data_IF_059981669518
#
_entry.id   IF_059981669518
#
_cell.length_a   1.000
_cell.length_b   1.000
_cell.length_c   1.000
_cell.angle_alpha   90.00
_cell.angle_beta   90.00
_cell.angle_gamma   90.00
#
_symmetry.space_group_name_H-M   'P 1'
#
loop_
_entity.id
_entity.type
_entity.pdbx_description
1 polymer ?
#
# COMPACT_ATOMS: atom_id res chain seq x y z
N UNK A 1 -0.95 36.41 19.12
CA UNK A 1 -1.40 35.79 19.37
C UNK A 1 -1.56 34.26 19.32
N UNK A 2 -0.57 33.12 19.90
CA UNK A 2 -0.75 32.17 19.33
C UNK A 2 -1.60 30.89 20.45
N UNK A 3 -3.13 30.31 19.72
CA UNK A 3 -4.18 29.74 20.20
C UNK A 3 -3.58 28.25 20.36
N UNK A 4 -3.53 27.42 21.13
CA UNK A 4 -3.49 25.92 21.37
C UNK A 4 -4.86 25.40 21.85
N UNK A 5 -5.63 24.56 21.23
CA UNK A 5 -6.58 23.76 21.48
C UNK A 5 -6.20 22.16 21.18
N UNK A 6 -6.45 21.82 22.05
CA UNK A 6 -5.93 19.87 21.95
C UNK A 6 -7.48 19.17 21.98
N UNK A 7 -7.82 18.46 21.55
CA UNK A 7 -8.80 17.30 20.78
C UNK A 7 -7.99 16.00 21.19
N UNK A 8 -9.39 15.34 21.83
CA UNK A 8 -8.81 13.68 22.38
C UNK A 8 -10.09 13.43 22.29
N UNK A 9 -9.98 12.21 20.96
CA UNK A 9 -10.82 11.19 20.05
C UNK A 9 -10.70 10.12 20.34
N UNK A 10 -12.06 9.09 21.20
CA UNK A 10 -11.68 7.73 21.18
C UNK A 10 -10.99 6.88 20.22
N UNK A 11 -10.38 5.57 19.71
CA UNK A 11 -10.41 5.22 18.61
C UNK A 11 -10.97 3.41 19.53
N UNK A 12 -11.94 2.86 18.76
CA UNK A 12 -12.40 1.21 18.87
C UNK A 12 -11.22 0.45 18.52
N UNK A 13 -11.10 -0.09 19.12
CA UNK A 13 -10.11 -1.94 18.59
C UNK A 13 -11.37 -2.72 18.17
N UNK A 14 -10.78 -3.12 17.16
CA UNK A 14 -11.73 -4.22 15.82
C UNK A 14 -10.85 -5.77 16.50
N UNK A 15 -11.58 -6.70 16.13
CA UNK A 15 -10.73 -7.74 16.60
C UNK A 15 -11.15 -8.94 14.91
N UNK A 16 -9.23 -9.53 14.71
CA UNK A 16 -9.58 -9.67 13.94
C UNK A 16 -9.35 -11.34 13.73
N UNK A 17 -10.18 -12.25 13.08
CA UNK A 17 -9.80 -13.82 13.88
C UNK A 17 -9.32 -14.70 12.30
N UNK A 18 -8.68 -15.23 12.07
CA UNK A 18 -8.62 -16.40 11.25
C UNK A 18 -8.62 -18.09 11.70
N UNK A 19 -9.07 -18.73 11.12
CA UNK A 19 -9.03 -20.29 11.56
C UNK A 19 -9.16 -20.96 10.19
N UNK A 20 -7.87 -22.10 10.83
CA UNK A 20 -7.69 -23.24 9.80
C UNK A 20 -8.18 -24.70 10.36
N UNK A 21 -8.00 -25.00 9.28
CA UNK A 21 -8.49 -26.69 9.96
C UNK A 21 -8.22 -27.10 8.17
N UNK A 22 -7.98 -28.60 9.35
CA UNK A 22 -7.16 -29.41 8.32
C UNK A 22 -7.56 -31.19 8.50
N UNK A 23 -7.49 -31.92 7.32
CA UNK A 23 -7.69 -33.53 8.33
C UNK A 23 -6.94 -34.21 8.75
N UNK A 24 -6.71 -35.32 9.62
CA UNK A 24 -5.62 -35.68 9.79
C UNK A 24 -4.74 -36.87 8.93
N UNK A 25 -5.35 -37.03 8.10
CA UNK A 25 -4.85 -37.96 6.81
C UNK A 25 -3.83 -36.67 5.90
N UNK A 26 -4.21 -35.49 5.73
CA UNK A 26 -3.40 -34.53 4.82
C UNK A 26 -1.91 -34.61 5.97
N UNK A 27 -2.38 -33.98 7.04
CA UNK A 27 -1.20 -33.95 7.80
C UNK A 27 -0.31 -35.37 8.00
N UNK A 28 -0.99 -36.34 8.02
CA UNK A 28 0.11 -37.45 8.04
C UNK A 28 0.78 -37.97 6.48
N UNK A 29 -0.09 -37.77 5.36
CA UNK A 29 0.52 -37.81 4.20
C UNK A 29 1.84 -36.56 3.65
N UNK A 30 1.50 -35.39 3.95
CA UNK A 30 2.72 -33.80 4.63
C UNK A 30 3.80 -34.51 4.66
N UNK A 31 3.48 -34.97 6.40
CA UNK A 31 4.72 -35.33 6.65
C UNK A 31 5.23 -36.74 6.09
N UNK A 32 4.40 -37.61 5.69
CA UNK A 32 5.17 -38.79 4.96
C UNK A 32 5.50 -38.70 3.93
N UNK A 33 5.28 -37.49 2.65
CA UNK A 33 5.86 -37.79 1.51
C UNK A 33 7.22 -36.59 1.32
N UNK A 34 6.84 -35.04 2.09
CA UNK A 34 7.36 -34.12 1.84
C UNK A 34 8.28 -33.60 3.35
N UNK A 35 7.71 -34.40 4.37
CA UNK A 35 8.90 -33.87 5.71
C UNK A 35 8.57 -32.81 6.14
N UNK A 36 6.98 -32.43 6.27
CA UNK A 36 6.68 -30.79 6.03
C UNK A 36 5.88 -31.03 7.81
N UNK A 37 5.78 -30.63 8.24
CA UNK A 37 4.23 -30.14 9.71
C UNK A 37 3.35 -29.52 9.36
N UNK A 38 2.24 -30.23 9.00
CA UNK A 38 1.22 -29.38 8.80
C UNK A 38 0.84 -28.44 9.20
N UNK A 39 1.14 -28.36 10.62
CA UNK A 39 0.45 -27.26 11.79
C UNK A 39 1.41 -25.94 11.66
N UNK A 40 2.89 -26.54 11.48
CA UNK A 40 3.77 -25.58 11.65
C UNK A 40 3.60 -24.76 9.82
N UNK A 41 3.32 -25.49 8.89
CA UNK A 41 3.12 -24.49 7.70
C UNK A 41 2.04 -24.09 7.52
N UNK A 42 0.85 -24.40 8.10
CA UNK A 42 -0.65 -23.96 8.06
C UNK A 42 -0.73 -22.70 8.60
N UNK A 43 -0.01 -22.43 10.11
CA UNK A 43 0.28 -21.47 10.86
C UNK A 43 0.61 -20.42 10.29
N UNK A 44 2.40 -20.83 9.41
CA UNK A 44 2.96 -19.56 8.93
C UNK A 44 2.43 -18.92 7.57
N UNK A 45 1.33 -19.48 6.99
CA UNK A 45 0.48 -19.21 6.08
C UNK A 45 -0.80 -18.42 6.93
N UNK A 46 -1.06 -18.40 7.78
CA UNK A 46 -1.76 -18.00 8.24
C UNK A 46 -1.65 -16.44 8.71
N UNK A 47 -0.71 -16.68 9.37
CA UNK A 47 0.55 -15.36 9.92
C UNK A 47 0.56 -14.54 8.98
N UNK A 48 0.76 -14.84 7.54
CA UNK A 48 1.51 -14.08 6.33
C UNK A 48 -0.23 -13.68 5.72
N UNK A 49 -1.17 -14.01 6.04
CA UNK A 49 -2.37 -13.80 5.14
C UNK A 49 -2.93 -12.46 6.17
N UNK A 50 -3.27 -12.70 7.97
CA UNK A 50 -3.52 -11.71 8.60
C UNK A 50 -2.41 -10.67 8.47
N UNK A 51 -1.39 -10.52 8.46
CA UNK A 51 -0.54 -9.48 8.43
C UNK A 51 -0.43 -8.98 7.21
N UNK A 52 -1.52 -9.21 6.04
CA UNK A 52 -1.20 -8.25 4.66
C UNK A 52 -3.16 -7.90 4.87
N UNK A 53 -3.73 -8.40 5.61
CA UNK A 53 -5.29 -7.87 5.23
C UNK A 53 -5.24 -6.68 6.25
N UNK A 54 -4.36 -6.94 7.37
CA UNK A 54 -4.08 -5.06 8.09
C UNK A 54 -2.97 -4.78 7.33
N UNK A 55 -2.01 -4.53 6.75
CA UNK A 55 -1.84 -3.88 5.70
C UNK A 55 -2.88 -3.15 4.88
N UNK A 56 -3.28 -3.92 4.01
CA UNK A 56 -4.46 -3.25 3.34
C UNK A 56 -5.46 -3.02 3.48
N UNK A 57 -5.98 -2.98 4.67
CA UNK A 57 -7.05 -2.39 5.61
C UNK A 57 -6.43 -0.81 5.99
N UNK A 58 -5.31 -0.98 6.10
CA UNK A 58 -4.52 0.78 6.66
C UNK A 58 -4.12 1.43 5.06
N UNK A 59 -3.62 0.61 4.11
CA UNK A 59 -4.00 1.92 3.03
C UNK A 59 -5.20 2.10 2.45
N UNK A 60 -6.16 0.94 2.55
CA UNK A 60 -7.52 1.21 2.12
C UNK A 60 -8.18 2.98 2.72
N UNK A 61 -7.77 2.68 3.84
CA UNK A 61 -7.95 4.03 4.81
C UNK A 61 -7.37 5.37 4.79
N UNK A 62 -5.98 4.70 4.03
CA UNK A 62 -5.25 6.26 4.16
C UNK A 62 -5.10 6.62 2.73
N UNK A 63 -5.77 5.42 1.53
CA UNK A 63 -6.26 6.45 -0.09
C UNK A 63 -7.93 7.21 0.05
N UNK A 64 -8.66 6.37 1.44
CA UNK A 64 -9.71 6.65 1.15
C UNK A 64 -10.03 7.75 1.49
N UNK A 65 -9.36 8.08 3.03
CA UNK A 65 -9.33 9.68 3.62
C UNK A 65 -8.48 10.19 3.45
N UNK A 66 -7.59 10.36 2.02
CA UNK A 66 -6.85 11.11 2.20
C UNK A 66 -7.23 12.41 1.34
N UNK A 67 -6.62 13.78 1.58
CA UNK A 67 -7.29 15.08 1.67
C UNK A 67 -6.08 15.95 1.22
N UNK A 68 -5.13 15.87 1.16
CA UNK A 68 -4.06 17.01 0.85
C UNK A 68 -4.25 17.51 -0.46
N UNK A 69 -4.46 16.46 -1.73
CA UNK A 69 -4.80 16.71 -2.45
C UNK A 69 -5.09 15.48 -3.85
N UNK A 70 -5.93 15.92 -5.21
CA UNK A 70 -6.22 14.33 -5.57
C UNK A 70 -5.67 15.08 -7.27
N UNK A 71 -4.12 14.50 -7.94
CA UNK A 71 -4.21 14.76 -9.12
C UNK A 71 -4.67 13.59 -9.74
N UNK A 72 -4.26 14.14 -11.42
CA UNK A 72 -4.87 12.94 -12.77
C UNK A 72 -4.10 12.93 -13.81
N UNK A 73 -3.35 11.88 -14.10
CA UNK A 73 -2.17 11.64 -15.14
C UNK A 73 -2.88 10.20 -15.92
N UNK A 74 -2.60 10.46 -17.32
CA UNK A 74 -2.89 9.60 -18.14
C UNK A 74 -1.52 8.80 -18.45
N UNK A 75 -1.20 7.77 -18.41
CA UNK A 75 -0.69 6.20 -19.38
C UNK A 75 -0.02 6.96 -20.82
N UNK A 76 -1.22 6.99 -21.56
CA UNK A 76 -1.59 7.62 -23.05
C UNK A 76 -1.02 8.69 -23.46
N UNK A 77 0.00 8.73 -24.35
CA UNK A 77 1.11 9.63 -24.89
C UNK A 77 -0.15 10.56 -25.33
N UNK A 78 0.45 12.34 -24.75
CA UNK A 78 -0.30 13.55 -25.20
C UNK A 78 -1.61 13.66 -24.72
N UNK A 79 -2.33 12.87 -23.45
CA UNK A 79 -3.56 12.76 -23.14
C UNK A 79 -3.64 13.31 -22.01
N UNK A 80 -4.21 14.42 -21.83
CA UNK A 80 -4.39 15.24 -20.43
C UNK A 80 -5.58 15.24 -19.62
N UNK A 81 -5.65 14.67 -18.19
CA UNK A 81 -6.98 14.35 -17.80
C UNK A 81 -6.78 15.43 -16.41
N UNK A 82 -8.30 15.83 -16.16
CA UNK A 82 -8.24 16.75 -15.43
C UNK A 82 -9.41 15.90 -14.41
N UNK A 83 -10.07 16.53 -13.21
CA UNK A 83 -11.03 16.29 -12.06
C UNK A 83 -11.93 16.18 -12.61
N UNK A 84 -12.79 16.92 -13.65
CA UNK A 84 -13.90 16.59 -14.25
C UNK A 84 -14.35 15.55 -15.45
N UNK A 85 -13.31 14.97 -15.98
CA UNK A 85 -12.93 13.99 -16.27
C UNK A 85 -13.11 12.27 -15.70
N UNK A 86 -14.01 12.10 -15.10
CA UNK A 86 -13.95 10.98 -13.90
C UNK A 86 -14.48 9.93 -14.62
N UNK A 87 -14.14 9.63 -16.09
CA UNK A 87 -14.48 8.44 -17.23
C UNK A 87 -13.11 8.79 -16.98
N UNK A 88 -12.03 7.56 -17.00
CA UNK A 88 -10.80 7.75 -17.60
C UNK A 88 -10.12 7.37 -18.73
N UNK A 89 -11.59 7.27 -19.68
CA UNK A 89 -11.43 6.48 -20.58
C UNK A 89 -11.47 7.81 -21.95
N UNK A 90 -12.58 9.12 -21.26
CA UNK A 90 -12.92 10.26 -22.31
C UNK A 90 -11.46 10.72 -22.69
N UNK A 91 -11.40 10.67 -23.85
CA UNK A 91 -10.39 11.42 -24.92
C UNK A 91 -10.23 13.03 -24.24
N UNK A 92 -8.95 13.01 -23.49
CA UNK A 92 -8.48 13.82 -23.26
C UNK A 92 -8.53 15.27 -24.05
N UNK A 93 -8.90 16.41 -24.07
CA UNK A 93 -8.72 17.33 -24.51
C UNK A 93 -6.76 17.47 -25.07
N UNK A 94 -6.95 17.24 -26.04
CA UNK A 94 -5.22 17.36 -27.15
C UNK A 94 -5.01 18.54 -27.27
N UNK A 95 -4.63 18.79 -25.93
CA UNK A 95 -4.25 20.01 -26.33
C UNK A 95 -2.10 19.80 -26.29
N UNK A 96 -2.38 20.13 -27.84
CA UNK A 96 -1.07 19.99 -29.13
C UNK A 96 -0.02 19.26 -28.02
N UNK A 97 0.11 18.35 -27.77
CA UNK A 97 1.01 17.58 -27.16
C UNK A 97 2.70 17.69 -27.72
N UNK A 98 3.35 18.34 -27.33
CA UNK A 98 4.94 18.01 -27.96
C UNK A 98 5.79 16.83 -27.80
N UNK A 99 5.38 16.18 -26.68
CA UNK A 99 5.88 14.31 -26.07
C UNK A 99 6.02 13.57 -27.61
N UNK A 100 7.40 13.31 -28.40
CA UNK A 100 7.10 12.88 -29.75
C UNK A 100 7.70 11.32 -28.75
N UNK A 101 7.87 11.05 -27.50
CA UNK A 101 8.38 9.75 -27.15
C UNK A 101 7.71 9.35 -25.52
N UNK A 102 7.24 7.92 -25.58
CA UNK A 102 6.70 7.55 -24.51
C UNK A 102 7.57 7.82 -23.20
N UNK A 103 8.64 7.60 -23.21
CA UNK A 103 9.27 7.86 -21.98
C UNK A 103 9.77 9.52 -21.64
N UNK A 104 9.63 10.17 -22.40
CA UNK A 104 9.59 11.98 -22.40
C UNK A 104 8.40 11.82 -21.74
N UNK A 105 7.14 11.65 -21.64
CA UNK A 105 5.45 11.75 -21.40
C UNK A 105 5.60 11.13 -20.25
N UNK A 106 6.61 9.69 -19.86
CA UNK A 106 6.85 8.92 -18.60
C UNK A 106 6.95 10.33 -17.20
N UNK A 107 7.90 10.82 -17.85
CA UNK A 107 9.07 12.23 -16.77
C UNK A 107 7.77 13.10 -16.08
N UNK A 108 6.58 13.62 -17.43
CA UNK A 108 5.58 14.05 -17.02
C UNK A 108 4.59 13.78 -15.46
N UNK A 109 4.72 12.08 -14.96
CA UNK A 109 4.14 11.79 -13.83
C UNK A 109 5.15 12.10 -13.01
N UNK A 110 6.34 12.31 -12.83
CA UNK A 110 7.11 12.78 -11.75
C UNK A 110 6.93 14.07 -11.67
N UNK A 111 6.66 15.22 -12.59
CA UNK A 111 6.26 16.46 -12.21
C UNK A 111 4.64 17.06 -11.20
N UNK A 112 3.67 15.85 -11.35
CA UNK A 112 2.58 15.50 -10.90
C UNK A 112 2.91 15.31 -9.73
N UNK A 113 3.77 14.30 -9.21
CA UNK A 113 4.16 13.49 -8.00
C UNK A 113 4.68 15.10 -7.18
N UNK A 114 5.76 15.28 -7.37
CA UNK A 114 6.22 16.99 -7.27
C UNK A 114 5.08 17.74 -6.85
N UNK A 115 4.59 18.36 -7.55
CA UNK A 115 3.20 19.30 -7.57
C UNK A 115 2.43 18.67 -6.00
N UNK A 116 1.77 17.35 -5.75
CA UNK A 116 1.30 16.76 -4.86
C UNK A 116 1.94 17.04 -3.71
N UNK A 117 3.37 16.58 -3.78
CA UNK A 117 4.20 16.61 -2.98
C UNK A 117 4.27 18.37 -1.98
N UNK A 118 4.46 19.58 -3.23
CA UNK A 118 3.69 20.61 -2.79
C UNK A 118 2.99 20.99 -2.12
N UNK A 119 2.01 20.82 -2.17
CA UNK A 119 0.74 20.94 -2.06
C UNK A 119 0.72 20.07 -0.22
N UNK A 120 1.24 18.96 0.05
CA UNK A 120 1.52 18.65 1.26
C UNK A 120 1.76 19.73 2.21
N UNK A 121 3.01 19.87 1.83
CA UNK A 121 4.27 20.80 2.10
C UNK A 121 3.40 21.86 2.67
N UNK A 122 2.52 23.03 1.30
CA UNK A 122 2.34 24.03 1.94
C UNK A 122 0.93 23.52 2.97
N UNK A 123 -0.07 22.86 3.22
CA UNK A 123 -1.03 22.28 3.93
C UNK A 123 -0.20 22.06 4.85
N UNK A 124 0.68 21.42 5.78
CA UNK A 124 0.64 21.23 6.66
C UNK A 124 2.10 21.90 7.43
N UNK A 125 2.93 22.60 6.50
CA UNK A 125 4.27 23.27 6.90
C UNK A 125 5.21 22.45 7.68
N UNK A 126 5.40 21.32 6.92
CA UNK A 126 5.85 19.92 8.22
C UNK A 126 7.20 19.36 6.85
N UNK A 127 7.03 19.18 5.39
CA UNK A 127 7.80 18.22 4.99
C UNK A 127 6.33 17.66 3.67
N UNK A 128 7.53 17.96 2.72
CA UNK A 128 6.69 17.42 1.83
C UNK A 128 6.65 15.76 1.55
N UNK A 129 5.74 14.89 0.81
CA UNK A 129 5.72 13.48 0.73
C UNK A 129 7.16 12.44 0.78
N UNK A 130 7.22 11.91 1.26
CA UNK A 130 8.53 10.92 1.56
C UNK A 130 8.09 9.57 1.24
N UNK A 131 6.83 9.13 0.92
CA UNK A 131 6.95 7.70 0.24
C UNK A 131 5.58 7.83 -0.58
N UNK A 132 6.02 6.79 -1.13
CA UNK A 132 4.53 6.77 -2.60
C UNK A 132 4.27 5.10 -2.23
N UNK A 133 2.87 4.42 -2.24
CA UNK A 133 2.45 3.17 -2.46
C UNK A 133 2.13 3.27 -4.08
N UNK A 134 1.90 2.38 -4.75
CA UNK A 134 2.00 2.38 -6.53
C UNK A 134 1.64 0.85 -6.52
N UNK A 135 0.80 0.17 -7.41
CA UNK A 135 0.13 -0.74 -8.47
C UNK A 135 1.49 -1.41 -9.33
N UNK A 136 1.42 -2.44 -9.34
CA UNK A 136 2.46 -3.29 -9.97
C UNK A 136 2.66 -2.90 -11.44
N UNK A 137 1.87 -2.34 -12.19
CA UNK A 137 1.65 -1.59 -13.78
C UNK A 137 2.35 -0.08 -13.34
N UNK A 138 1.57 0.78 -12.16
CA UNK A 138 2.10 1.63 -12.24
C UNK A 138 3.75 2.13 -11.99
N UNK A 139 4.15 0.72 -10.99
CA UNK A 139 5.77 0.74 -10.44
C UNK A 139 6.58 0.37 -12.15
N UNK A 140 6.00 -0.21 -13.29
CA UNK A 140 6.75 -0.64 -14.27
C UNK A 140 7.16 0.87 -15.11
N UNK A 141 5.67 1.91 -15.01
CA UNK A 141 6.02 3.07 -15.44
C UNK A 141 7.52 4.21 -14.88
N UNK A 142 7.54 3.96 -13.56
CA UNK A 142 7.63 4.24 -12.50
C UNK A 142 9.43 3.96 -12.60
N UNK A 143 9.62 2.84 -13.09
CA UNK A 143 11.01 2.10 -13.44
C UNK A 143 11.41 2.37 -14.40
N UNK A 144 10.76 3.37 -15.54
CA UNK A 144 11.03 3.99 -16.75
C UNK A 144 11.65 4.96 -16.56
N UNK A 145 11.29 5.79 -15.63
CA UNK A 145 12.05 6.82 -15.33
C UNK A 145 12.96 7.34 -14.95
N UNK A 146 13.54 8.10 -15.79
CA UNK A 146 14.99 8.62 -15.26
C UNK A 146 15.14 9.35 -14.03
N UNK A 147 15.80 8.68 -13.09
CA UNK A 147 16.07 9.10 -11.30
C UNK A 147 15.34 7.96 -10.72
N UNK A 148 15.29 6.74 -11.02
CA UNK A 148 14.29 5.87 -10.57
C UNK A 148 16.15 5.22 -9.86
N UNK A 149 16.18 5.24 -8.59
CA UNK A 149 17.03 3.99 -7.72
C UNK A 149 16.11 2.82 -7.22
N UNK A 150 17.24 1.69 -8.09
CA UNK A 150 16.24 0.66 -7.48
C UNK A 150 17.20 0.17 -6.34
N UNK A 151 16.40 -0.73 -5.34
CA UNK A 151 16.99 -0.91 -4.04
C UNK A 151 17.88 -2.12 -4.40
N UNK A 152 18.25 -2.68 -5.63
CA UNK A 152 19.12 -4.10 -6.08
C UNK A 152 20.63 -3.59 -6.20
N UNK A 153 21.54 -3.51 -5.19
CA UNK A 153 22.78 -3.33 -5.14
C UNK A 153 23.59 -4.17 -5.83
N UNK A 154 22.96 -4.80 -6.95
CA UNK A 154 22.98 -5.89 -8.32
C UNK A 154 22.96 -7.30 -7.80
N UNK A 155 22.76 -7.00 -6.59
CA UNK A 155 22.56 -8.18 -5.51
C UNK A 155 21.12 -9.08 -6.19
N UNK A 156 21.37 -9.96 -7.25
CA UNK A 156 20.60 -11.18 -7.62
C UNK A 156 19.10 -11.68 -6.52
N UNK A 157 20.09 -12.17 -5.14
CA UNK A 157 19.32 -12.62 -4.14
C UNK A 157 18.33 -11.64 -3.50
N UNK A 158 18.49 -10.20 -3.45
CA UNK A 158 17.31 -9.33 -2.90
C UNK A 158 16.49 -9.20 -4.32
N UNK A 159 16.68 -9.20 -4.97
CA UNK A 159 15.13 -9.29 -6.20
C UNK A 159 14.18 -10.27 -5.73
N UNK A 160 14.32 -11.26 -4.35
CA UNK A 160 12.85 -12.00 -4.35
C UNK A 160 11.85 -11.08 -3.98
N UNK A 161 10.82 -11.72 -4.74
CA UNK A 161 9.23 -11.26 -4.74
C UNK A 161 8.97 -11.99 -3.12
N UNK A 162 8.65 -11.36 -2.37
CA UNK A 162 8.13 -11.11 -1.31
C UNK A 162 6.29 -11.29 -1.31
N UNK A 163 5.65 -12.04 -0.20
CA UNK A 163 4.23 -11.80 -0.18
C UNK A 163 3.94 -10.11 0.21
N UNK A 164 2.74 -9.49 -0.17
CA UNK A 164 2.40 -8.50 -0.15
C UNK A 164 3.15 -7.47 -0.27
N UNK A 165 3.34 -5.83 0.22
CA UNK A 165 3.98 -5.00 0.09
C UNK A 165 5.23 -5.18 0.25
N UNK A 166 6.22 -4.23 -0.94
CA UNK A 166 7.53 -4.62 -1.59
C UNK A 166 7.92 -3.46 -1.78
N UNK A 167 9.29 -3.11 -1.07
CA UNK A 167 9.69 -2.29 -1.21
C UNK A 167 10.61 -1.85 -2.66
N UNK A 168 10.78 -1.15 -3.44
CA UNK A 168 11.17 -1.56 -4.51
C UNK A 168 12.51 -0.15 -5.07
N UNK A 169 12.23 0.85 -4.61
CA UNK A 169 13.51 1.43 -4.77
C UNK A 169 12.84 3.25 -4.02
N UNK A 170 13.69 3.94 -4.70
CA UNK A 170 13.69 5.11 -4.51
C UNK A 170 13.36 6.35 -5.58
N UNK A 171 12.42 7.08 -6.05
CA UNK A 171 12.75 8.48 -7.29
C UNK A 171 13.42 9.85 -6.65
N UNK A 172 13.92 9.84 -7.20
CA UNK A 172 14.83 11.45 -6.88
C UNK A 172 15.19 11.22 -5.76
N UNK A 173 16.06 10.45 -5.32
CA UNK A 173 16.03 10.31 -3.55
C UNK A 173 15.37 10.68 -2.55
N UNK A 174 13.91 11.32 -3.23
CA UNK A 174 13.04 11.80 -2.21
C UNK A 174 11.78 10.92 -1.57
N UNK A 175 11.88 9.95 -2.39
CA UNK A 175 9.95 9.30 -2.08
C UNK A 175 10.53 7.72 -2.60
N UNK A 176 10.05 6.82 -1.11
CA UNK A 176 10.49 5.80 -1.02
C UNK A 176 9.33 5.14 -1.78
N UNK A 177 9.23 4.20 -2.76
CA UNK A 177 8.50 3.91 -3.60
C UNK A 177 8.23 2.47 -2.93
N UNK A 178 6.80 2.21 -2.56
CA UNK A 178 6.63 0.70 -2.32
C UNK A 178 5.28 -0.17 -3.19
N UNK A 179 5.49 -1.03 -3.71
CA UNK A 179 4.79 -1.80 -4.74
C UNK A 179 3.86 -2.79 -3.46
N UNK A 180 2.42 -2.53 -4.08
CA UNK A 180 1.64 -3.30 -3.54
C UNK A 180 0.50 -3.64 -4.74
N UNK A 181 0.35 -5.26 -4.99
CA UNK A 181 -0.09 -6.35 -5.74
C UNK A 181 -1.28 -6.13 -5.53
N UNK A 182 -2.15 -5.64 -4.34
CA UNK A 182 -3.23 -5.75 -4.15
C UNK A 182 -4.05 -4.72 -4.31
N UNK A 183 -3.36 -3.47 -4.36
CA UNK A 183 -4.13 -1.91 -4.36
C UNK A 183 -4.51 -2.11 -5.93
N UNK A 184 -5.54 -0.83 -6.38
CA UNK A 184 -6.21 -0.68 -7.09
C UNK A 184 -5.19 -0.32 -8.17
N UNK A 185 -5.35 -1.03 -9.29
CA UNK A 185 -4.17 0.09 -10.75
C UNK A 185 -4.04 1.11 -10.78
N UNK A 186 -5.38 1.64 -10.83
CA UNK A 186 -5.36 3.39 -11.03
C UNK A 186 -5.28 4.12 -10.39
N UNK A 187 -4.34 3.80 -9.11
CA UNK A 187 -3.78 4.49 -7.95
C UNK A 187 -2.78 4.98 -7.58
N UNK A 188 -2.17 5.97 -6.75
CA UNK A 188 -1.31 5.86 -6.30
C UNK A 188 -1.43 6.86 -5.46
N UNK A 189 -0.87 6.34 -4.07
CA UNK A 189 -0.71 6.94 -3.02
C UNK A 189 0.51 7.61 -2.18
N UNK A 190 0.45 8.82 -2.24
CA UNK A 190 2.09 9.46 -1.47
C UNK A 190 1.37 10.31 0.02
N UNK A 191 2.36 9.87 0.81
CA UNK A 191 2.04 11.08 2.01
C UNK A 191 3.58 11.22 2.64
N UNK A 192 3.49 11.90 3.71
CA UNK A 192 4.82 12.10 4.67
C UNK A 192 4.39 11.55 5.77
N UNK A 193 5.26 10.70 5.83
CA UNK A 193 5.92 10.19 7.54
C UNK A 193 6.38 10.77 8.35
N UNK A 194 6.27 11.87 9.39
CA UNK A 194 7.05 12.24 10.47
C UNK A 194 7.87 11.53 11.55
N UNK A 195 8.83 11.33 12.05
CA UNK A 195 9.33 11.11 12.93
C UNK A 195 9.01 11.12 14.57
N UNK A 196 8.35 12.55 14.61
CA UNK A 196 7.58 13.36 15.73
C UNK A 196 6.16 13.14 15.82
N UNK A 197 5.91 13.29 16.93
CA UNK A 197 4.17 12.82 17.63
C UNK A 197 3.44 14.00 17.33
N UNK A 198 3.65 15.24 17.16
CA UNK A 198 2.94 15.95 16.50
C UNK A 198 3.17 16.47 14.86
N UNK A 199 3.52 15.24 14.17
CA UNK A 199 3.81 15.19 12.84
C UNK A 199 2.95 13.98 12.07
N UNK A 200 1.92 13.15 13.45
CA UNK A 200 1.12 11.72 12.94
C UNK A 200 0.33 12.00 12.81
N UNK A 201 0.05 11.61 10.76
CA UNK A 201 -1.00 11.62 10.08
C UNK A 201 -1.80 10.81 10.27
N UNK A 202 -1.73 9.70 10.62
CA UNK A 202 -2.36 8.13 11.05
C UNK A 202 -1.93 7.77 12.04
N UNK A 203 -2.47 6.77 13.12
CA UNK A 203 -2.45 5.92 14.20
C UNK A 203 -2.71 4.53 13.76
N UNK A 204 -2.02 3.66 14.27
CA UNK A 204 -2.11 1.89 14.31
C UNK A 204 -2.23 1.59 15.48
N UNK A 205 -2.67 1.51 16.29
CA UNK A 205 -3.13 1.02 17.60
C UNK A 205 -3.03 -0.51 18.38
N UNK A 206 -2.09 -1.39 18.11
CA UNK A 206 -2.13 -2.98 18.06
C UNK A 206 -2.51 -3.09 19.99
N UNK A 207 -3.61 -3.85 20.16
CA UNK A 207 -4.18 -3.79 21.62
C UNK A 207 -3.91 -5.41 21.85
N UNK A 208 -3.59 -6.46 21.24
CA UNK A 208 -3.46 -7.67 21.87
C UNK A 208 -2.62 -7.83 19.98
N UNK A 209 -1.67 -8.22 20.61
CA UNK A 209 -0.64 -9.00 19.25
C UNK A 209 -1.56 -10.17 18.50
N UNK A 210 -0.74 -10.53 17.79
CA UNK A 210 -0.97 -11.91 17.04
C UNK A 210 -1.05 -12.91 18.08
N UNK A 211 -1.81 -13.89 18.58
CA UNK A 211 -2.41 -14.90 19.45
C UNK A 211 -2.29 -15.89 18.53
N UNK A 212 -2.17 -17.02 18.58
CA UNK A 212 -2.18 -18.13 18.50
C UNK A 212 -3.07 -19.26 19.56
N UNK A 213 -3.98 -19.66 19.08
CA UNK A 213 -5.27 -20.62 19.75
C UNK A 213 -4.27 -21.95 19.96
N UNK A 214 -4.17 -22.85 20.75
CA UNK A 214 -3.96 -24.10 21.14
C UNK A 214 -4.69 -24.62 19.81
N UNK A 215 -4.01 -25.93 19.58
CA UNK A 215 -5.05 -26.94 18.92
C UNK A 215 -5.84 -27.52 19.56
N UNK A 216 -7.14 -27.39 18.59
CA UNK A 216 -8.55 -28.34 19.48
C UNK A 216 -9.24 -29.23 18.29
N UNK A 217 -9.53 -30.45 18.65
CA UNK A 217 -9.52 -31.31 17.97
C UNK A 217 -11.46 -30.68 17.97
N UNK A 218 -12.30 -31.07 17.39
CA UNK A 218 -13.57 -31.22 16.80
C UNK A 218 -14.17 -32.61 17.59
N UNK A 219 -15.31 -32.52 18.65
CA UNK A 219 -15.58 -34.00 19.14
C UNK A 219 -16.39 -34.78 18.66
N UNK A 220 -16.73 -34.15 17.26
CA UNK A 220 -17.82 -34.96 15.80
C UNK A 220 -16.98 -35.22 14.90
N UNK A 221 -16.29 -34.94 14.20
CA UNK A 221 -15.47 -35.11 13.13
C UNK A 221 -13.64 -35.41 13.24
N UNK A 222 -13.36 -35.17 14.39
CA UNK A 222 -11.89 -35.69 14.78
C UNK A 222 -11.14 -34.83 13.85
N UNK A 223 -11.36 -33.38 13.06
CA UNK A 223 -10.77 -32.28 12.33
C UNK A 223 -10.00 -31.90 13.23
N UNK A 224 -8.69 -31.64 13.29
CA UNK A 224 -7.61 -30.28 13.76
C UNK A 224 -8.22 -29.18 13.74
N UNK A 225 -8.48 -28.22 14.44
CA UNK A 225 -8.63 -26.71 13.98
C UNK A 225 -7.76 -25.46 15.03
N UNK A 226 -7.10 -24.90 14.23
CA UNK A 226 -5.84 -23.72 15.20
C UNK A 226 -7.00 -22.10 14.33
N UNK A 227 -6.38 -21.34 14.93
CA UNK A 227 -7.49 -19.83 14.86
C UNK A 227 -5.82 -19.18 15.12
N UNK A 228 -6.20 -18.02 14.57
CA UNK A 228 -5.05 -16.71 15.01
C UNK A 228 -6.35 -15.71 15.44
N UNK A 229 -5.29 -14.95 16.56
CA UNK A 229 -6.71 -14.01 16.85
C UNK A 229 -6.01 -12.85 17.23
N UNK A 230 -6.05 -10.91 16.90
CA UNK A 230 -5.34 -9.91 16.70
C UNK A 230 -6.85 -8.87 16.45
N UNK A 231 -6.14 -7.98 18.13
CA UNK A 231 -6.89 -6.70 18.16
C UNK A 231 -6.28 -5.78 17.98
N UNK A 232 -6.61 -4.89 17.09
CA UNK A 232 -6.21 -3.08 16.90
C UNK A 232 -7.00 -2.40 16.60
N UNK A 233 -6.67 -0.91 16.82
CA UNK A 233 -6.94 0.26 16.14
C UNK A 233 -6.74 0.96 15.26
N UNK A 234 -7.33 1.76 14.28
CA UNK A 234 -6.63 2.06 13.30
C UNK A 234 -7.26 3.81 12.78
N UNK A 235 -6.80 5.04 13.16
CA UNK A 235 -7.59 5.99 12.49
C UNK A 235 -6.50 7.31 12.25
N UNK A 236 -7.23 7.91 11.07
CA UNK A 236 -6.67 9.04 10.26
C UNK A 236 -7.12 9.83 11.32
N UNK A 237 -5.85 10.39 11.70
CA UNK A 237 -5.81 11.77 12.54
C UNK A 237 -5.64 13.08 11.70
N UNK A 238 -4.24 13.19 10.75
CA UNK A 238 -4.59 13.96 9.53
C UNK A 238 -4.62 13.90 8.04
N UNK A 239 -5.38 13.62 7.57
CA UNK A 239 -6.05 13.76 6.24
C UNK A 239 -5.00 14.44 4.85
N UNK A 240 -4.64 16.17 5.80
CA UNK A 240 -3.78 16.55 4.83
C UNK A 240 -2.32 16.09 4.84
N UNK A 241 -1.80 15.01 5.75
CA UNK A 241 -0.63 14.31 5.24
C UNK A 241 -0.27 12.72 3.72
N UNK A 242 -1.72 13.22 3.69
CA UNK A 242 -1.76 11.82 2.40
C UNK A 242 -2.83 12.30 1.15
N UNK A 243 -2.16 12.43 -0.07
CA UNK A 243 -2.77 12.75 -1.38
C UNK A 243 -2.65 11.53 -2.28
N UNK A 244 -3.19 11.72 -3.07
CA UNK A 244 -3.68 10.25 -4.69
C UNK A 244 -3.40 10.97 -5.81
N UNK A 245 -3.28 10.69 -6.56
CA UNK A 245 -2.98 10.16 -7.99
C UNK A 245 -3.91 9.24 -8.47
N UNK A 246 -4.49 9.47 -9.63
CA UNK A 246 -5.36 8.87 -10.53
C UNK A 246 -5.37 8.20 -11.91
N UNK A 247 -4.41 7.44 -12.38
CA UNK A 247 -3.72 6.92 -13.63
C UNK A 247 -4.73 6.45 -14.17
N UNK A 248 -5.01 6.56 -15.58
CA UNK A 248 -5.75 5.94 -16.81
C UNK A 248 -4.58 5.75 -17.47
N UNK A 249 -5.38 4.96 -18.45
CA UNK A 249 -4.48 4.31 -20.19
C UNK A 249 -4.12 3.91 -19.72
N UNK A 250 -3.56 2.61 -18.29
CA UNK A 250 -2.80 1.64 -18.13
C UNK A 250 -2.62 0.48 -18.96
N UNK A 251 -4.30 0.14 -19.94
CA UNK A 251 -3.87 -0.62 -20.92
C UNK A 251 -3.30 -0.25 -22.53
N UNK A 252 -2.85 0.49 -22.12
CA UNK A 252 -1.76 1.13 -23.50
C UNK A 252 -0.82 1.34 -23.57
N UNK A 253 -0.21 0.12 -22.48
CA UNK A 253 1.08 0.29 -22.06
C UNK A 253 1.58 -0.71 -22.91
#
# INVERSE_FOLDING_TARGET
QINVSMRSEGIIAKTKKLKAQWTPEFAQDLNAYHSLDAEAELTSVMSEYISLEIDLEILDMLISSAAAGTEYWSAANNNFINATNTQFDAAGVNAGGFYNSQGAWFQTLGTKMQKLSNIIHQRTLRGGANFCVVSPTVATILESIPGFASNSDGDVSKGSYAFGVQKMGQINSRYTVYKNPYMKENTILMGFKGSQFLETGAVFAPYIPLIMTPMVYDPDTFVPRKGLLTRYAKKMVRPEYFGKIYVSGLNTL
#
